data_IF_247267571675
#
_entry.id   IF_247267571675
#
_cell.length_a   1.000
_cell.length_b   1.000
_cell.length_c   1.000
_cell.angle_alpha   90.00
_cell.angle_beta   90.00
_cell.angle_gamma   90.00
#
_symmetry.space_group_name_H-M   'P 1'
#
loop_
_entity.id
_entity.type
_entity.pdbx_description
1 polymer ?
#
# COMPACT_ATOMS: atom_id res chain seq x y z
N UNK A 1 55.31 -57.83 30.90
CA UNK A 1 53.39 -57.49 30.47
C UNK A 1 52.97 -56.11 30.56
N UNK A 2 53.16 -55.72 29.63
CA UNK A 2 52.65 -53.71 29.36
C UNK A 2 51.16 -53.83 28.75
N UNK A 3 50.04 -53.52 29.93
CA UNK A 3 49.18 -53.16 29.13
C UNK A 3 48.84 -52.05 28.58
N UNK A 4 48.62 -52.25 26.90
CA UNK A 4 47.46 -50.93 26.13
C UNK A 4 46.50 -50.44 26.14
N UNK A 5 47.07 -48.88 26.59
CA UNK A 5 46.09 -47.87 27.20
C UNK A 5 44.87 -47.79 25.87
N UNK A 6 43.82 -48.07 25.21
CA UNK A 6 43.04 -48.10 23.87
C UNK A 6 42.61 -46.35 24.23
N UNK A 7 43.03 -45.03 23.96
CA UNK A 7 42.46 -44.12 23.84
C UNK A 7 41.36 -44.09 22.68
N UNK A 8 40.13 -44.06 23.30
CA UNK A 8 39.07 -43.95 22.64
C UNK A 8 39.15 -42.56 22.26
N UNK A 9 39.12 -41.90 20.59
CA UNK A 9 38.42 -40.27 21.16
C UNK A 9 37.54 -40.22 20.35
N UNK A 10 36.46 -39.34 21.13
CA UNK A 10 35.32 -39.19 20.63
C UNK A 10 35.15 -37.80 19.92
N UNK A 11 35.13 -38.41 18.93
CA UNK A 11 34.41 -37.03 18.12
C UNK A 11 33.79 -36.62 17.82
N UNK A 12 33.07 -35.55 18.80
CA UNK A 12 31.87 -34.66 19.20
C UNK A 12 31.58 -34.05 18.11
N UNK A 13 30.58 -34.29 16.97
CA UNK A 13 30.56 -33.89 15.96
C UNK A 13 29.41 -32.86 16.33
N UNK A 14 29.99 -31.63 16.26
CA UNK A 14 28.57 -30.41 15.99
C UNK A 14 28.09 -29.90 15.31
N UNK A 15 27.10 -30.77 14.81
CA UNK A 15 25.96 -29.75 14.25
C UNK A 15 25.44 -28.68 14.42
N UNK A 16 25.98 -28.19 13.51
CA UNK A 16 25.52 -26.24 13.20
C UNK A 16 24.23 -26.41 12.94
N UNK A 17 22.85 -25.63 13.14
CA UNK A 17 21.92 -25.82 12.63
C UNK A 17 22.52 -25.01 11.44
N UNK A 18 22.09 -25.51 10.05
CA UNK A 18 21.87 -24.79 8.87
C UNK A 18 20.63 -23.90 9.24
N UNK A 19 20.92 -22.78 9.44
CA UNK A 19 19.53 -21.21 8.87
C UNK A 19 19.13 -21.85 7.62
N UNK A 20 18.05 -22.13 7.44
CA UNK A 20 17.04 -22.53 6.62
C UNK A 20 16.92 -21.08 5.66
N UNK A 21 17.79 -20.70 5.07
CA UNK A 21 17.22 -19.58 4.00
C UNK A 21 15.99 -19.72 3.35
N UNK A 22 15.28 -19.20 3.46
CA UNK A 22 13.69 -18.80 3.40
C UNK A 22 13.83 -17.97 1.81
N UNK A 23 13.98 -18.54 0.67
CA UNK A 23 14.17 -18.05 -0.35
C UNK A 23 12.66 -17.15 -0.48
N UNK A 24 12.21 -15.80 -0.49
CA UNK A 24 11.36 -15.36 -0.55
C UNK A 24 11.04 -15.46 -2.24
N UNK A 25 9.59 -15.80 -2.61
CA UNK A 25 9.00 -15.99 -3.72
C UNK A 25 8.86 -14.09 -4.72
N UNK A 26 9.28 -14.23 -5.59
CA UNK A 26 8.52 -12.88 -6.80
C UNK A 26 7.47 -12.86 -6.64
N UNK A 27 6.38 -11.97 -6.59
CA UNK A 27 5.05 -11.92 -6.85
C UNK A 27 5.13 -11.01 -8.18
N UNK A 28 5.82 -9.78 -8.14
CA UNK A 28 5.99 -9.02 -9.27
C UNK A 28 7.44 -8.40 -10.04
N UNK A 29 7.59 -7.78 -10.82
CA UNK A 29 8.80 -7.02 -11.25
C UNK A 29 7.87 -5.94 -11.72
N UNK A 30 8.77 -4.71 -11.24
CA UNK A 30 8.15 -3.60 -12.45
C UNK A 30 9.68 -3.16 -12.51
N UNK A 31 10.19 -3.10 -14.07
CA UNK A 31 11.38 -2.75 -14.17
C UNK A 31 12.45 -3.50 -13.60
N UNK A 32 13.14 -2.70 -12.52
CA UNK A 32 14.42 -3.60 -12.01
C UNK A 32 14.04 -3.89 -10.66
N UNK A 33 12.93 -3.45 -10.15
CA UNK A 33 12.37 -3.56 -9.00
C UNK A 33 11.61 -4.96 -8.51
N UNK A 34 11.28 -5.83 -7.19
CA UNK A 34 10.83 -6.88 -7.09
C UNK A 34 10.35 -6.47 -6.00
N UNK A 35 9.09 -7.13 -6.51
CA UNK A 35 7.87 -6.95 -5.43
C UNK A 35 8.04 -8.97 -5.21
N UNK A 36 8.06 -9.31 -3.86
CA UNK A 36 7.67 -10.36 -2.78
C UNK A 36 7.02 -10.91 -2.51
N UNK A 37 6.43 -11.72 -2.34
CA UNK A 37 5.25 -12.56 -1.10
C UNK A 37 5.14 -11.80 0.11
N UNK A 38 6.68 -11.94 0.91
CA UNK A 38 6.41 -11.53 1.91
C UNK A 38 6.28 -9.60 2.29
N UNK A 39 6.56 -8.95 1.15
CA UNK A 39 6.44 -7.95 1.33
C UNK A 39 4.45 -7.36 1.30
N UNK A 40 4.58 -8.31 0.34
CA UNK A 40 2.61 -8.50 0.52
C UNK A 40 2.08 -8.87 1.93
N UNK A 41 2.33 -10.09 2.26
CA UNK A 41 2.05 -10.33 3.07
C UNK A 41 2.37 -9.19 4.57
N UNK A 42 3.46 -8.54 4.68
CA UNK A 42 4.03 -7.77 5.36
C UNK A 42 2.99 -6.91 5.10
N UNK A 43 2.08 -5.79 3.99
CA UNK A 43 1.33 -4.51 3.97
C UNK A 43 0.30 -5.42 4.83
N UNK A 44 -0.48 -6.58 4.03
CA UNK A 44 -1.81 -6.92 4.73
C UNK A 44 -1.89 -7.04 5.97
N UNK A 45 -0.63 -7.75 6.09
CA UNK A 45 -0.31 -7.74 8.24
C UNK A 45 -0.69 -6.36 8.96
N UNK A 46 0.24 -5.60 8.96
CA UNK A 46 0.27 -3.78 9.04
C UNK A 46 -1.23 -3.07 8.93
N UNK A 47 -2.11 -3.56 8.03
CA UNK A 47 -2.81 -3.17 7.08
C UNK A 47 -2.87 -2.19 6.57
N UNK A 48 -1.55 -1.87 5.91
CA UNK A 48 -1.28 -0.85 5.28
C UNK A 48 -1.94 -0.14 4.22
N UNK A 49 -2.76 -0.73 3.78
CA UNK A 49 -3.98 -0.60 2.78
C UNK A 49 -5.24 -1.02 3.26
N UNK A 50 -6.24 -0.25 2.64
CA UNK A 50 -7.82 -0.42 3.56
C UNK A 50 -7.85 -1.61 2.69
N UNK A 51 -8.79 -2.66 3.52
CA UNK A 51 -9.44 -3.46 3.15
C UNK A 51 -10.38 -3.33 1.99
N UNK A 52 -10.48 -3.61 0.75
CA UNK A 52 -11.41 -3.76 -0.33
C UNK A 52 -12.49 -4.93 -0.43
N UNK A 53 -11.54 -5.96 -0.69
CA UNK A 53 -11.68 -6.63 -1.00
C UNK A 53 -12.58 -8.22 0.12
N UNK A 54 -13.40 -8.67 -0.51
CA UNK A 54 -14.44 -9.76 0.59
C UNK A 54 -13.37 -11.26 1.09
N UNK A 55 -12.84 -11.79 0.18
CA UNK A 55 -11.39 -12.62 0.10
C UNK A 55 -10.29 -12.57 0.79
N UNK A 56 -9.75 -13.34 1.34
CA UNK A 56 -8.47 -13.12 1.76
C UNK A 56 -7.31 -13.15 0.72
N UNK A 57 -7.58 -13.58 -0.42
CA UNK A 57 -6.73 -13.50 -1.92
C UNK A 57 -7.03 -12.82 -2.84
N UNK A 58 -8.14 -12.34 -2.55
CA UNK A 58 -8.43 -11.16 -3.31
C UNK A 58 -7.78 -9.72 -2.87
N UNK A 59 -8.17 -9.66 -1.42
CA UNK A 59 -7.13 -8.73 -0.69
C UNK A 59 -5.42 -9.23 -1.25
N UNK A 60 -5.22 -9.46 -1.03
CA UNK A 60 -3.93 -9.89 -1.33
C UNK A 60 -3.17 -9.40 -2.98
N UNK A 61 -4.31 -9.91 -3.82
CA UNK A 61 -4.34 -8.92 -5.07
C UNK A 61 -4.12 -8.17 -5.17
N UNK A 62 -5.43 -7.14 -4.48
CA UNK A 62 -5.47 -5.80 -4.27
C UNK A 62 -4.05 -5.34 -3.88
N UNK A 63 -3.53 -5.72 -2.90
CA UNK A 63 -2.15 -5.24 -2.21
C UNK A 63 -1.29 -5.53 -2.93
N UNK A 64 -0.76 -6.15 -4.06
CA UNK A 64 0.32 -6.67 -4.94
C UNK A 64 -0.53 -5.29 -6.07
N UNK A 65 -1.62 -5.34 -6.92
CA UNK A 65 -1.59 -4.22 -7.69
C UNK A 65 -1.15 -3.08 -7.22
N UNK A 66 -2.23 -2.98 -5.79
CA UNK A 66 -1.49 -1.24 -4.59
C UNK A 66 0.17 -1.03 -5.34
N UNK A 67 0.61 -2.12 -4.55
CA UNK A 67 2.41 -1.96 -4.53
C UNK A 67 2.53 -1.84 -5.73
N UNK A 68 2.70 -1.92 -7.16
CA UNK A 68 2.80 -2.07 -8.24
C UNK A 68 2.74 -0.75 -8.64
N UNK A 69 1.53 -0.17 -8.84
CA UNK A 69 0.64 1.09 -8.82
C UNK A 69 1.80 1.99 -7.87
N UNK A 70 2.12 2.01 -6.69
CA UNK A 70 2.66 3.17 -6.10
C UNK A 70 4.39 2.89 -6.33
N UNK A 71 4.89 1.50 -6.54
CA UNK A 71 6.47 1.53 -7.35
C UNK A 71 6.52 2.43 -8.47
N UNK A 72 5.22 2.59 -9.63
CA UNK A 72 5.31 3.17 -11.01
C UNK A 72 5.48 3.83 -10.88
N UNK A 73 4.67 4.82 -9.63
CA UNK A 73 4.46 6.08 -9.51
C UNK A 73 5.70 7.34 -8.46
N UNK A 74 5.82 6.29 -7.95
CA UNK A 74 7.23 7.07 -6.89
C UNK A 74 8.59 6.79 -7.81
N UNK A 75 8.72 5.85 -8.81
CA UNK A 75 9.76 6.02 -9.96
C UNK A 75 9.91 7.97 -10.84
N UNK A 76 8.48 7.90 -11.21
CA UNK A 76 7.98 9.60 -11.88
C UNK A 76 8.20 10.04 -10.92
N UNK A 77 7.79 10.48 -9.41
CA UNK A 77 7.93 11.13 -8.50
C UNK A 77 9.79 11.34 -8.20
N UNK A 78 10.45 10.57 -7.97
CA UNK A 78 11.95 9.88 -8.03
C UNK A 78 12.74 11.16 -9.27
N UNK A 79 11.92 10.84 -10.26
CA UNK A 79 13.01 11.56 -11.57
C UNK A 79 12.24 12.84 -11.71
N UNK A 80 11.64 13.48 -11.31
CA UNK A 80 10.88 15.20 -10.89
C UNK A 80 11.34 15.62 -9.89
N UNK A 81 11.88 14.76 -8.76
CA UNK A 81 12.29 15.65 -7.36
C UNK A 81 11.08 15.15 -6.60
N UNK A 82 11.55 14.27 -5.74
CA UNK A 82 10.79 13.79 -4.28
C UNK A 82 10.64 15.17 -3.41
N UNK A 83 9.78 15.56 -3.30
CA UNK A 83 9.30 16.49 -2.23
C UNK A 83 9.75 16.16 -0.20
N UNK A 84 9.79 16.81 0.59
CA UNK A 84 10.49 16.30 1.72
C UNK A 84 8.83 16.63 2.53
N UNK A 85 8.70 15.78 3.07
CA UNK A 85 7.35 15.22 3.62
C UNK A 85 7.82 15.56 5.08
N UNK A 86 7.10 16.69 6.24
CA UNK A 86 7.01 16.79 7.43
C UNK A 86 7.18 15.53 7.77
N UNK A 87 7.62 15.86 9.68
CA UNK A 87 7.06 14.52 10.27
C UNK A 87 5.76 14.67 11.21
N UNK A 88 5.38 15.34 11.20
CA UNK A 88 4.31 15.83 11.61
C UNK A 88 3.08 14.83 10.93
N UNK A 89 3.04 14.96 9.50
CA UNK A 89 2.31 14.57 8.55
C UNK A 89 2.47 12.72 8.31
N UNK A 90 3.70 12.29 8.51
CA UNK A 90 4.17 10.73 8.71
C UNK A 90 3.75 10.20 10.22
N UNK A 91 3.38 10.82 11.32
CA UNK A 91 3.24 10.84 11.82
C UNK A 91 1.84 10.63 12.08
N UNK A 92 0.68 11.64 11.54
CA UNK A 92 -0.28 11.47 11.42
C UNK A 92 -1.01 10.31 10.36
N UNK A 93 -0.12 9.40 9.33
CA UNK A 93 -0.20 8.94 8.90
C UNK A 93 -0.08 7.83 9.25
N UNK A 94 0.88 7.65 10.42
CA UNK A 94 1.05 6.14 11.24
C UNK A 94 -0.13 6.51 12.08
N UNK A 95 -0.70 7.35 12.79
CA UNK A 95 -1.67 6.85 13.70
C UNK A 95 -3.08 6.45 12.50
N UNK A 96 -3.30 6.86 11.50
CA UNK A 96 -4.37 6.55 11.11
C UNK A 96 -4.29 4.98 10.35
N UNK A 97 -3.16 4.68 10.21
CA UNK A 97 -2.66 3.18 9.83
C UNK A 97 -3.39 2.17 11.44
N UNK A 98 -2.82 3.19 13.04
CA UNK A 98 -2.82 2.01 14.11
C UNK A 98 -3.98 2.28 14.50
N UNK A 99 -5.26 3.23 13.93
CA UNK A 99 -6.43 3.40 14.19
C UNK A 99 -7.24 2.59 13.65
N UNK A 100 -6.89 1.39 12.51
CA UNK A 100 -7.47 0.14 11.85
C UNK A 100 -7.07 -1.08 12.83
N UNK A 101 -6.56 -0.81 14.04
CA UNK A 101 -6.26 -1.63 15.21
C UNK A 101 -6.81 -1.67 16.31
N UNK A 102 -7.57 -2.56 16.85
CA UNK A 102 -8.27 -2.13 18.26
C UNK A 102 -7.62 -1.93 19.60
N UNK A 103 -6.47 -1.87 19.25
CA UNK A 103 -5.71 -1.46 20.54
C UNK A 103 -4.03 -1.11 19.57
N UNK A 104 -3.05 -0.34 20.23
CA UNK A 104 -1.82 0.05 20.04
C UNK A 104 -0.87 -1.25 20.62
N UNK A 105 -1.13 -1.86 21.57
CA UNK A 105 -0.75 -3.45 21.39
C UNK A 105 -1.22 -4.18 20.46
N UNK A 106 -2.12 -4.12 19.59
CA UNK A 106 -2.04 -5.34 18.49
C UNK A 106 -1.58 -4.68 17.23
N UNK A 107 -1.47 -3.29 16.99
CA UNK A 107 -0.86 -2.77 16.15
C UNK A 107 0.87 -3.07 16.06
N UNK A 108 1.35 -2.86 17.67
CA UNK A 108 2.96 -3.24 17.75
C UNK A 108 3.12 -4.42 17.18
N UNK A 109 1.93 -5.35 18.09
CA UNK A 109 2.33 -6.76 17.51
C UNK A 109 1.96 -7.43 16.31
N UNK A 110 1.47 -6.53 15.07
CA UNK A 110 1.60 -6.91 13.75
C UNK A 110 2.75 -6.21 13.30
N UNK A 111 2.93 -5.23 13.63
CA UNK A 111 4.59 -4.58 12.96
C UNK A 111 5.53 -5.46 13.54
N UNK A 112 6.05 -5.95 14.38
CA UNK A 112 6.54 -7.41 14.94
C UNK A 112 6.19 -8.49 13.69
N UNK A 113 5.42 -9.09 13.85
CA UNK A 113 5.12 -10.12 13.39
C UNK A 113 5.22 -10.09 11.52
N UNK A 114 4.98 -8.63 11.24
CA UNK A 114 5.38 -8.06 9.61
C UNK A 114 7.08 -8.37 9.42
N UNK A 115 7.89 -8.75 10.71
CA UNK A 115 9.21 -8.55 10.55
C UNK A 115 9.68 -7.29 10.34
N UNK A 116 8.91 -6.40 10.68
CA UNK A 116 9.20 -4.67 10.59
C UNK A 116 9.59 -4.14 11.51
N UNK A 117 10.19 -2.74 11.63
CA UNK A 117 10.64 -1.58 12.75
C UNK A 117 9.19 -0.88 12.10
N UNK A 118 8.95 -0.09 13.60
CA UNK A 118 8.50 1.84 13.17
C UNK A 118 8.92 2.67 12.32
N UNK A 119 10.89 2.19 12.10
CA UNK A 119 11.35 2.95 11.03
C UNK A 119 11.04 2.74 9.71
N UNK A 120 10.63 1.64 9.31
CA UNK A 120 10.75 1.18 7.79
C UNK A 120 8.96 1.46 7.71
N UNK A 121 8.51 0.97 8.63
CA UNK A 121 7.11 1.93 8.40
C UNK A 121 6.65 3.69 8.47
N UNK A 122 7.53 3.90 9.02
CA UNK A 122 7.83 5.47 8.72
C UNK A 122 8.43 5.87 7.20
N UNK A 123 8.79 4.65 6.75
CA UNK A 123 9.55 5.04 5.50
C UNK A 123 9.06 4.46 4.29
N UNK A 124 8.04 3.87 4.62
CA UNK A 124 7.07 3.20 3.65
C UNK A 124 5.79 4.09 3.67
N UNK A 125 5.51 4.82 4.12
CA UNK A 125 4.26 6.44 4.66
C UNK A 125 5.25 7.16 4.16
N UNK A 126 6.29 7.85 4.49
CA UNK A 126 6.93 9.30 3.84
C UNK A 126 6.97 9.10 2.28
N UNK A 127 6.79 7.71 1.85
CA UNK A 127 6.92 7.36 0.34
C UNK A 127 5.95 7.41 -0.30
N UNK A 128 4.88 6.81 0.25
CA UNK A 128 3.52 6.75 -0.39
C UNK A 128 3.16 8.53 -0.32
N UNK A 129 3.64 9.37 0.89
CA UNK A 129 3.38 10.94 1.23
C UNK A 129 3.59 11.71 -0.39
N UNK A 130 4.88 11.03 -0.14
CA UNK A 130 5.34 11.63 -1.41
C UNK A 130 4.60 11.77 -3.19
N UNK A 131 3.92 10.94 -3.36
CA UNK A 131 3.26 10.62 -4.37
C UNK A 131 1.87 11.24 -4.24
N UNK A 132 1.30 10.88 -2.97
CA UNK A 132 0.47 11.92 -2.80
C UNK A 132 0.29 13.59 -2.92
N UNK A 133 1.64 14.27 -2.76
CA UNK A 133 2.03 15.65 -2.40
C UNK A 133 2.32 15.58 -4.25
N UNK A 134 2.82 14.66 -4.53
CA UNK A 134 3.24 15.06 -6.56
C UNK A 134 1.74 15.42 -7.29
N UNK A 135 0.85 14.12 -6.47
CA UNK A 135 -0.37 14.06 -7.28
C UNK A 135 -1.33 15.65 -7.12
N UNK A 136 -0.87 16.11 -5.91
CA UNK A 136 -1.92 17.20 -5.14
C UNK A 136 -1.17 18.36 -5.92
N UNK A 137 0.34 18.60 -6.65
CA UNK A 137 0.76 19.38 -7.10
C UNK A 137 0.86 19.61 -8.46
N UNK A 138 0.51 18.03 -9.16
CA UNK A 138 0.45 18.13 -10.64
C UNK A 138 -0.62 17.82 -11.15
N UNK A 139 -1.18 17.02 -10.84
CA UNK A 139 -3.12 16.96 -11.04
C UNK A 139 -4.32 17.90 -10.62
N UNK A 140 -4.12 18.40 -9.18
CA UNK A 140 -5.50 18.51 -8.12
C UNK A 140 -5.47 20.07 -9.42
N UNK A 141 -4.49 20.94 -9.66
CA UNK A 141 -4.67 22.28 -10.54
C UNK A 141 -5.74 22.15 -11.77
N UNK A 142 -5.35 20.71 -12.60
CA UNK A 142 -5.76 20.49 -13.64
C UNK A 142 -7.41 19.98 -13.12
N UNK A 143 -7.99 19.91 -12.47
CA UNK A 143 -9.41 19.16 -12.05
C UNK A 143 -10.17 20.44 -12.56
N UNK A 144 -11.37 20.84 -12.95
CA UNK A 144 -12.28 21.87 -13.03
C UNK A 144 -13.20 21.20 -12.92
N UNK A 145 -14.01 21.81 -12.64
CA UNK A 145 -15.72 21.38 -11.90
C UNK A 145 -16.85 22.17 -12.41
N UNK A 146 -17.30 22.06 -13.36
CA UNK A 146 -18.29 22.81 -13.55
C UNK A 146 -19.76 22.95 -13.05
N UNK A 147 -20.78 23.68 -12.89
CA UNK A 147 -21.79 23.28 -12.16
C UNK A 147 -22.73 22.55 -12.31
N UNK A 148 -22.74 21.86 -14.04
CA UNK A 148 -23.28 20.48 -14.41
C UNK A 148 -22.53 19.46 -14.25
N UNK A 149 -21.43 19.60 -13.99
CA UNK A 149 -20.92 18.14 -13.55
C UNK A 149 -20.96 18.03 -11.82
N UNK A 150 -21.49 18.88 -10.82
CA UNK A 150 -21.96 19.18 -9.85
C UNK A 150 -23.67 18.09 -10.21
N UNK A 151 -24.50 18.64 -10.93
CA UNK A 151 -26.16 18.73 -11.10
C UNK A 151 -25.75 17.24 -11.74
N UNK A 152 -24.91 16.69 -12.41
CA UNK A 152 -24.61 15.01 -12.89
C UNK A 152 -24.72 14.40 -11.58
N UNK A 153 -23.69 14.39 -11.11
CA UNK A 153 -22.98 13.82 -10.28
C UNK A 153 -23.92 13.27 -8.98
N UNK A 154 -24.31 14.61 -8.42
CA UNK A 154 -25.64 14.45 -7.62
C UNK A 154 -26.71 13.73 -7.84
N UNK A 155 -26.69 13.64 -9.35
CA UNK A 155 -28.20 12.64 -9.64
C UNK A 155 -28.12 11.65 -10.33
N UNK A 156 -26.56 11.33 -10.04
CA UNK A 156 -26.09 9.95 -10.52
C UNK A 156 -25.41 8.80 -9.76
N UNK A 157 -24.04 9.17 -9.16
CA UNK A 157 -23.47 8.53 -8.59
C UNK A 157 -23.56 8.60 -7.04
N UNK A 158 -23.94 9.70 -7.18
CA UNK A 158 -24.11 10.27 -5.28
C UNK A 158 -25.26 9.82 -4.70
N UNK A 159 -26.65 10.19 -5.60
CA UNK A 159 -27.76 9.91 -4.94
C UNK A 159 -27.99 8.52 -4.86
N UNK A 160 -27.33 7.53 -6.14
CA UNK A 160 -27.31 6.32 -6.18
C UNK A 160 -26.71 5.54 -4.60
N UNK A 161 -25.75 6.01 -4.24
CA UNK A 161 -24.39 5.51 -2.92
C UNK A 161 -25.08 5.99 -1.55
N UNK A 162 -26.02 6.72 -1.21
CA UNK A 162 -26.63 7.07 -1.06
C UNK A 162 -27.88 6.08 -0.40
N UNK A 163 -28.50 5.71 -1.76
CA UNK A 163 -30.00 5.06 -1.66
C UNK A 163 -29.30 3.77 -1.35
N UNK A 164 -28.47 3.06 -1.96
CA UNK A 164 -27.83 1.97 -1.43
C UNK A 164 -27.43 1.32 0.11
N UNK A 165 -26.72 2.59 0.86
CA UNK A 165 -26.58 2.67 2.55
C UNK A 165 -28.12 2.75 2.96
N UNK A 166 -28.95 3.06 2.51
CA UNK A 166 -30.32 3.18 2.99
C UNK A 166 -30.77 4.40 3.70
N UNK A 167 -29.65 5.87 2.75
CA UNK A 167 -29.96 6.95 3.35
C UNK A 167 -30.64 7.87 2.52
N UNK A 168 -31.47 9.19 3.01
CA UNK A 168 -32.02 10.07 2.77
C UNK A 168 -31.30 11.05 1.58
N UNK A 169 -31.48 11.25 0.79
CA UNK A 169 -31.20 12.26 -0.73
C UNK A 169 -31.27 13.77 -0.75
N UNK A 170 -30.73 14.60 0.52
CA UNK A 170 -31.09 15.58 0.50
C UNK A 170 -31.17 16.90 -0.65
N UNK A 171 -32.20 17.49 -0.46
CA UNK A 171 -31.89 18.66 -1.99
C UNK A 171 -30.35 19.18 -2.32
N UNK A 172 -29.96 19.26 -3.23
CA UNK A 172 -28.51 19.70 -4.01
C UNK A 172 -27.95 20.60 -3.43
N UNK A 173 -29.03 21.64 -3.42
CA UNK A 173 -28.45 23.08 -2.28
C UNK A 173 -28.02 22.96 -1.02
N UNK A 174 -28.60 21.89 0.01
CA UNK A 174 -28.04 21.53 1.14
C UNK A 174 -27.04 21.01 1.20
N UNK A 175 -25.84 20.38 0.22
CA UNK A 175 -25.26 19.19 -0.04
C UNK A 175 -24.21 19.78 -0.82
N UNK A 176 -24.36 20.89 -1.73
CA UNK A 176 -23.55 21.62 -2.87
C UNK A 176 -21.93 21.63 -3.01
N UNK A 177 -21.57 21.87 -1.89
CA UNK A 177 -20.36 21.50 -1.56
C UNK A 177 -19.56 20.40 -1.05
N UNK A 178 -20.03 19.38 -0.35
CA UNK A 178 -19.99 17.81 -0.25
C UNK A 178 -19.86 17.39 -1.45
N UNK A 179 -21.08 17.54 -2.80
CA UNK A 179 -20.71 16.81 -3.60
C UNK A 179 -20.03 17.32 -4.83
N UNK A 180 -19.42 18.65 -4.47
CA UNK A 180 -18.26 19.16 -5.43
C UNK A 180 -17.09 18.70 -4.99
N UNK A 181 -16.85 18.33 -3.34
CA UNK A 181 -15.82 17.84 -3.11
C UNK A 181 -15.83 16.37 -3.71
N UNK A 182 -16.48 15.22 -3.32
CA UNK A 182 -16.73 14.28 -4.60
C UNK A 182 -16.85 14.26 -5.74
N UNK A 183 -17.27 14.94 -6.91
CA UNK A 183 -17.01 15.49 -7.95
C UNK A 183 -15.66 15.55 -8.23
N UNK A 184 -14.68 16.60 -7.42
CA UNK A 184 -13.58 16.31 -7.28
C UNK A 184 -12.00 15.59 -7.31
N UNK A 185 -12.77 14.66 -5.98
CA UNK A 185 -11.90 13.59 -6.02
C UNK A 185 -12.49 12.95 -6.70
N UNK A 186 -13.45 12.31 -7.17
CA UNK A 186 -13.33 11.84 -9.15
C UNK A 186 -12.65 11.81 -9.90
N UNK A 187 -12.85 13.10 -10.09
CA UNK A 187 -12.26 13.60 -10.95
C UNK A 187 -10.34 13.13 -11.29
N UNK A 188 -10.26 13.71 -10.16
CA UNK A 188 -8.55 13.28 -9.67
C UNK A 188 -8.04 12.00 -9.95
N UNK A 189 -9.34 11.13 -9.18
CA UNK A 189 -8.81 9.95 -9.32
C UNK A 189 -8.50 9.09 -10.85
N UNK A 190 -9.93 9.89 -11.71
CA UNK A 190 -9.27 9.17 -13.07
C UNK A 190 -8.41 9.95 -13.77
N UNK A 191 -8.06 11.26 -13.26
CA UNK A 191 -6.56 11.80 -13.76
C UNK A 191 -5.48 10.14 -13.13
N UNK A 192 -5.35 10.17 -12.14
CA UNK A 192 -4.44 9.46 -11.29
C UNK A 192 -4.73 8.12 -11.87
N UNK A 193 -5.88 7.49 -12.50
CA UNK A 193 -5.99 6.43 -13.07
C UNK A 193 -5.38 6.06 -14.55
N UNK A 194 -5.45 7.11 -15.46
CA UNK A 194 -4.89 7.41 -16.60
C UNK A 194 -3.71 7.44 -16.43
N UNK A 195 -2.82 8.51 -15.54
CA UNK A 195 -1.35 8.56 -15.17
C UNK A 195 -0.95 7.23 -14.96
N UNK A 196 -1.59 6.21 -13.96
CA UNK A 196 -0.64 5.27 -13.73
C UNK A 196 -0.71 4.19 -14.71
N UNK A 197 -1.71 4.21 -15.76
CA UNK A 197 -2.14 3.45 -16.70
C UNK A 197 -0.57 3.64 -17.94
N UNK A 198 -0.87 4.93 -17.89
CA UNK A 198 0.88 5.61 -18.94
C UNK A 198 1.73 4.93 -18.30
N UNK A 199 2.28 4.96 -16.57
CA UNK A 199 3.42 4.38 -16.15
C UNK A 199 2.98 2.98 -16.75
N UNK A 200 2.01 2.11 -16.62
CA UNK A 200 2.43 0.66 -16.83
C UNK A 200 2.89 0.68 -18.12
N UNK A 201 1.83 1.25 -19.21
CA UNK A 201 2.24 1.14 -20.44
C UNK A 201 3.94 1.38 -21.20
N UNK A 202 4.40 1.51 -20.09
CA UNK A 202 6.01 2.24 -20.60
C UNK A 202 6.67 1.46 -19.56
N UNK A 203 6.37 0.76 -18.47
CA UNK A 203 7.33 -0.07 -17.70
C UNK A 203 7.49 -1.72 -18.30
N UNK A 204 8.20 -2.33 -18.00
CA UNK A 204 8.42 -3.73 -17.83
C UNK A 204 7.47 -4.19 -16.59
N UNK A 205 6.55 -4.50 -16.58
CA UNK A 205 5.64 -5.29 -15.54
C UNK A 205 5.51 -6.62 -15.67
N UNK A 206 6.03 -7.55 -14.75
CA UNK A 206 5.56 -9.07 -15.00
C UNK A 206 4.97 -9.45 -13.57
N UNK A 207 4.07 -10.30 -13.66
CA UNK A 207 2.87 -10.61 -12.65
C UNK A 207 3.55 -11.77 -12.49
N UNK A 208 3.59 -12.62 -11.38
CA UNK A 208 4.05 -14.07 -11.39
C UNK A 208 2.51 -14.98 -10.83
N UNK A 209 2.73 -16.00 -10.58
CA UNK A 209 2.02 -16.96 -10.15
C UNK A 209 2.67 -17.21 -8.77
N UNK A 210 1.64 -16.98 -7.75
CA UNK A 210 2.49 -17.15 -6.25
C UNK A 210 1.77 -17.58 -5.19
N UNK A 211 0.90 -18.44 -5.33
CA UNK A 211 -0.03 -19.58 -4.77
C UNK A 211 0.74 -20.11 -3.55
#
# INVERSE_FOLDING_TARGET
MTPMRRVLSLLLLLAFPAAAVTVDRIAATVDRQVLTVSEISQMVTIRFFPRTAESEDDHRHDVLDALIAQALRYRDVERFGAQDIPRDAIEARLLEIQHRFPSETEFAAAVTQAELTLDEVRALIKRQLQVDAYIQERFAPLVFISNEDIDAYYRGPWAQQRRERGLAVPSLNSVREEVRTAVRASRLEEEIGKWTTQLRARADVDVFAWR
#
